data_IF_415265065913
#
_entry.id   IF_415265065913
#
_cell.length_a   1.000
_cell.length_b   1.000
_cell.length_c   1.000
_cell.angle_alpha   90.00
_cell.angle_beta   90.00
_cell.angle_gamma   90.00
#
_symmetry.space_group_name_H-M   'P 1'
#
loop_
_entity.id
_entity.type
_entity.pdbx_description
1 polymer ?
#
# COMPACT_ATOMS: atom_id res chain seq x y z
N UNK A 1 10.12 4.31 10.24
CA UNK A 1 11.11 2.99 10.39
C UNK A 1 10.64 2.41 9.33
N UNK A 2 10.97 1.44 8.45
CA UNK A 2 10.50 0.37 7.59
C UNK A 2 11.53 -0.75 7.22
N UNK A 3 11.02 -1.91 7.61
CA UNK A 3 12.36 -2.93 7.14
C UNK A 3 10.97 -4.07 6.67
N UNK A 4 12.00 -4.89 5.39
CA UNK A 4 11.64 -5.67 4.75
C UNK A 4 12.13 -6.72 4.86
N UNK A 5 12.23 -8.26 4.95
CA UNK A 5 12.72 -9.58 4.72
C UNK A 5 11.68 -10.69 3.80
N UNK A 6 12.47 -10.37 2.71
CA UNK A 6 11.98 -11.46 2.12
C UNK A 6 12.35 -13.18 2.54
N UNK A 7 12.06 -13.88 2.55
CA UNK A 7 11.99 -15.30 3.31
C UNK A 7 11.82 -16.10 2.38
N UNK A 8 11.02 -16.17 1.25
CA UNK A 8 10.52 -17.00 0.13
C UNK A 8 10.62 -16.52 -0.82
N UNK A 9 11.22 -17.16 -2.20
CA UNK A 9 10.87 -16.83 -3.40
C UNK A 9 11.30 -18.38 -3.80
N UNK A 10 10.16 -18.20 -5.22
CA UNK A 10 10.09 -19.94 -5.75
C UNK A 10 9.73 -19.24 -7.56
N UNK A 11 11.16 -19.39 -8.18
CA UNK A 11 10.72 -18.97 -9.42
C UNK A 11 11.38 -19.92 -10.43
N UNK A 12 10.01 -19.93 -11.52
CA UNK A 12 9.77 -21.08 -12.61
C UNK A 12 9.56 -19.80 -13.43
N UNK A 13 9.75 -20.59 -14.84
CA UNK A 13 10.05 -20.04 -16.30
C UNK A 13 9.12 -18.82 -16.75
N UNK A 14 7.85 -18.95 -16.09
CA UNK A 14 6.55 -18.10 -16.02
C UNK A 14 5.84 -17.73 -14.93
N UNK A 15 6.65 -17.94 -13.68
CA UNK A 15 5.88 -18.05 -12.99
C UNK A 15 6.88 -17.31 -11.40
N UNK A 16 6.24 -16.47 -10.85
CA UNK A 16 7.25 -15.85 -9.59
C UNK A 16 6.60 -16.00 -8.54
N UNK A 17 6.93 -16.95 -7.49
CA UNK A 17 6.16 -16.71 -6.08
C UNK A 17 7.60 -15.79 -5.26
N UNK A 18 7.14 -14.93 -4.81
CA UNK A 18 7.88 -14.26 -3.69
C UNK A 18 6.84 -14.00 -2.05
N UNK A 19 7.20 -14.19 -0.98
CA UNK A 19 6.66 -14.00 -0.11
C UNK A 19 7.53 -13.12 0.61
N UNK A 20 7.21 -11.75 1.46
CA UNK A 20 8.07 -11.41 2.69
C UNK A 20 7.44 -11.04 4.06
N UNK A 21 8.28 -11.07 4.83
CA UNK A 21 7.66 -9.87 6.23
C UNK A 21 8.35 -8.70 5.62
N UNK A 22 7.37 -7.83 6.43
CA UNK A 22 7.33 -6.53 6.93
C UNK A 22 7.23 -5.84 8.36
N UNK A 23 7.96 -4.98 8.50
CA UNK A 23 7.89 -4.21 9.87
C UNK A 23 7.72 -2.53 9.77
N UNK A 24 7.00 -1.78 10.28
CA UNK A 24 7.40 -0.48 10.38
C UNK A 24 6.33 -0.26 11.40
N UNK A 25 7.48 0.98 11.95
CA UNK A 25 7.62 1.72 12.96
C UNK A 25 7.27 3.26 13.02
N UNK A 26 6.52 3.88 13.13
CA UNK A 26 6.46 5.15 13.09
C UNK A 26 6.44 5.88 14.69
N UNK A 27 6.86 6.70 14.25
CA UNK A 27 6.86 7.88 15.71
C UNK A 27 6.31 9.24 15.19
N UNK A 28 5.43 9.73 15.45
CA UNK A 28 5.01 11.35 15.10
C UNK A 28 4.49 11.90 16.64
N UNK A 29 4.87 13.54 16.44
CA UNK A 29 5.06 14.17 17.61
C UNK A 29 3.43 15.42 17.59
N UNK A 30 2.96 15.13 16.36
CA UNK A 30 1.76 16.27 16.28
C UNK A 30 0.56 15.60 16.47
N UNK A 31 -0.19 16.80 16.86
CA UNK A 31 -1.77 16.61 17.33
C UNK A 31 -2.85 15.76 16.66
N UNK A 32 -3.76 14.78 17.24
CA UNK A 32 -4.27 13.73 16.66
C UNK A 32 -5.87 14.70 16.29
N UNK A 33 -6.35 14.84 15.20
CA UNK A 33 -7.76 14.90 14.47
C UNK A 33 -8.64 14.30 14.36
N UNK A 34 -8.50 12.83 14.28
CA UNK A 34 -8.98 11.72 13.31
C UNK A 34 -9.41 10.65 13.80
N UNK A 35 -10.14 9.76 13.69
CA UNK A 35 -10.66 8.40 14.26
C UNK A 35 -9.53 7.41 12.90
N UNK A 36 -9.30 7.47 11.71
CA UNK A 36 -9.01 6.43 10.81
C UNK A 36 -7.02 6.13 11.71
N UNK A 37 -7.00 5.40 12.11
CA UNK A 37 -5.64 4.90 12.43
C UNK A 37 -5.26 4.62 11.06
N UNK A 38 -4.57 5.69 10.76
CA UNK A 38 -3.12 5.64 9.50
C UNK A 38 -2.18 6.01 10.20
N UNK A 39 -1.07 4.91 10.48
CA UNK A 39 -0.09 4.63 10.38
C UNK A 39 0.59 5.36 9.84
N UNK A 40 0.10 5.78 8.36
CA UNK A 40 1.00 6.73 7.48
C UNK A 40 0.68 8.36 7.71
N UNK A 41 1.47 8.93 8.86
CA UNK A 41 1.65 9.59 9.04
C UNK A 41 1.19 10.97 10.41
N UNK A 42 0.36 10.23 11.03
CA UNK A 42 -0.31 10.94 12.18
C UNK A 42 -0.55 10.51 13.42
N UNK A 43 0.24 8.68 13.46
CA UNK A 43 0.02 8.22 14.92
C UNK A 43 1.46 7.52 15.17
N UNK A 44 1.88 7.39 16.21
CA UNK A 44 2.88 6.78 16.63
C UNK A 44 2.32 5.41 17.26
N UNK A 45 3.26 4.41 16.30
CA UNK A 45 2.95 3.39 16.23
C UNK A 45 3.40 1.88 15.73
N UNK A 46 2.94 0.69 15.75
CA UNK A 46 3.82 -0.29 14.44
C UNK A 46 3.40 -0.89 13.91
N UNK A 47 3.77 -1.56 12.46
CA UNK A 47 2.65 -2.59 12.33
C UNK A 47 4.08 -3.51 11.86
N UNK A 48 2.95 -4.64 11.61
CA UNK A 48 3.73 -5.97 10.89
C UNK A 48 3.01 -6.62 10.05
N UNK A 49 3.38 -7.24 9.50
CA UNK A 49 2.97 -7.92 8.36
C UNK A 49 3.19 -8.65 7.56
N UNK A 50 2.69 -9.75 6.64
CA UNK A 50 3.45 -10.81 5.50
C UNK A 50 2.83 -10.10 4.16
N UNK A 51 3.76 -10.52 3.18
CA UNK A 51 2.69 -9.80 1.96
C UNK A 51 3.50 -11.18 0.92
N UNK A 52 2.80 -11.30 0.30
CA UNK A 52 2.59 -12.37 -0.68
C UNK A 52 2.38 -12.15 -2.21
N UNK A 53 3.14 -12.17 -3.04
CA UNK A 53 3.40 -12.02 -4.59
C UNK A 53 3.62 -13.18 -5.25
N UNK A 54 2.11 -13.14 -6.47
CA UNK A 54 2.73 -13.92 -7.38
C UNK A 54 3.01 -13.30 -8.78
N UNK A 55 3.56 -13.35 -9.55
CA UNK A 55 3.49 -12.77 -10.81
C UNK A 55 3.23 -14.14 -12.08
N UNK A 56 2.59 -14.27 -12.74
CA UNK A 56 1.99 -15.21 -13.77
C UNK A 56 2.40 -14.89 -15.10
N UNK A 57 3.25 -14.88 -15.62
CA UNK A 57 3.36 -14.27 -17.26
C UNK A 57 3.43 -12.44 -17.10
N UNK A 58 2.31 -12.06 -17.60
CA UNK A 58 2.35 -10.42 -17.62
C UNK A 58 1.48 -10.09 -15.96
N UNK A 59 0.82 -10.93 -15.09
CA UNK A 59 -0.05 -10.21 -14.64
C UNK A 59 0.69 -10.36 -12.93
N UNK A 60 0.32 -9.24 -12.10
CA UNK A 60 1.07 -9.57 -10.76
C UNK A 60 -0.10 -9.67 -10.36
N UNK A 61 -0.04 -10.86 -9.26
CA UNK A 61 -1.53 -10.76 -7.79
C UNK A 61 -0.12 -10.85 -6.76
N UNK A 62 -1.21 -9.81 -6.01
CA UNK A 62 0.07 -9.67 -4.30
C UNK A 62 -1.34 -9.55 -3.48
N UNK A 63 -1.01 -9.80 -2.47
CA UNK A 63 -2.29 -9.98 -1.24
C UNK A 63 -0.94 -9.67 0.13
N UNK A 64 -1.61 -9.08 1.43
CA UNK A 64 -0.96 -8.72 2.36
C UNK A 64 -2.14 -8.44 3.47
N UNK A 65 -1.17 -8.72 4.66
CA UNK A 65 -2.04 -8.94 5.89
C UNK A 65 -1.09 -8.43 6.86
N UNK A 66 -1.20 -7.35 7.72
CA UNK A 66 -0.74 -6.62 8.53
C UNK A 66 -1.71 -6.28 10.17
N UNK A 67 -0.77 -6.51 11.02
CA UNK A 67 -1.64 -6.19 12.45
C UNK A 67 -0.66 -4.72 12.68
N UNK A 68 -1.48 -3.56 13.39
CA UNK A 68 -1.24 -2.41 13.50
C UNK A 68 -1.90 -2.56 14.95
N UNK A 69 -0.80 -1.71 15.64
CA UNK A 69 -0.90 -1.43 17.17
C UNK A 69 -0.43 -0.08 17.30
N UNK A 70 -1.36 1.18 17.46
CA UNK A 70 -0.99 2.52 17.77
C UNK A 70 -0.83 2.99 19.09
N UNK A 71 -0.42 3.96 19.73
CA UNK A 71 0.35 4.07 20.92
C UNK A 71 -0.10 5.44 20.90
N UNK A 72 -0.34 6.16 22.35
CA UNK A 72 -0.41 7.68 22.62
C UNK A 72 0.70 8.32 22.22
N UNK A 73 0.57 9.22 21.10
CA UNK A 73 1.58 10.31 20.91
C UNK A 73 2.54 10.88 21.83
N UNK A 74 3.53 10.63 21.69
CA UNK A 74 4.87 11.94 21.93
C UNK A 74 3.99 13.45 22.12
N UNK A 75 3.47 13.84 23.19
CA UNK A 75 2.93 15.75 23.33
C UNK A 75 2.05 15.55 24.03
N UNK A 76 1.62 14.36 24.83
CA UNK A 76 0.40 14.11 26.30
C UNK A 76 -0.80 14.47 25.40
N UNK A 77 -0.90 13.83 23.85
CA UNK A 77 -2.24 13.91 23.09
C UNK A 77 -3.05 12.58 23.47
N UNK A 78 -3.80 12.33 24.10
CA UNK A 78 -4.26 10.70 24.68
C UNK A 78 -5.05 10.71 23.11
N UNK A 79 -5.10 9.16 22.50
CA UNK A 79 -5.87 8.97 21.84
C UNK A 79 -7.58 9.24 22.41
N UNK A 80 -8.44 9.80 21.75
CA UNK A 80 -9.98 10.06 21.84
C UNK A 80 -10.27 8.89 22.48
N UNK A 81 -10.78 8.86 23.63
CA UNK A 81 -11.48 7.46 24.36
C UNK A 81 -12.53 6.70 23.30
N UNK A 82 -12.22 5.83 23.40
CA UNK A 82 -13.25 4.98 22.34
C UNK A 82 -12.64 4.12 20.92
N UNK A 83 -11.38 4.54 21.13
CA UNK A 83 -11.08 4.76 19.25
C UNK A 83 -9.83 3.11 19.82
N UNK A 84 -9.93 1.84 18.69
CA UNK A 84 -9.32 0.64 19.25
C UNK A 84 -8.10 1.05 19.01
N UNK A 85 -7.10 0.42 19.80
CA UNK A 85 -5.63 0.42 19.52
C UNK A 85 -5.22 -0.72 18.71
N UNK A 86 -6.08 -1.43 18.34
CA UNK A 86 -5.49 -2.39 17.29
C UNK A 86 -6.12 -2.75 15.90
N UNK A 87 -5.57 -2.62 15.09
CA UNK A 87 -6.07 -3.45 13.90
C UNK A 87 -5.67 -4.02 12.94
N UNK A 88 -6.50 -4.87 11.91
CA UNK A 88 -5.88 -5.59 11.19
C UNK A 88 -6.24 -5.16 9.46
N UNK A 89 -4.98 -4.96 9.04
CA UNK A 89 -4.96 -4.50 7.61
C UNK A 89 -4.48 -5.72 6.55
N UNK A 90 -5.70 -5.35 5.64
CA UNK A 90 -5.51 -6.63 4.33
C UNK A 90 -5.35 -5.79 2.96
N UNK A 91 -4.59 -6.00 1.88
CA UNK A 91 -5.04 -5.43 0.85
C UNK A 91 -4.55 -6.43 0.04
N UNK A 92 -5.11 -6.42 -1.54
CA UNK A 92 -5.20 -7.39 -2.47
C UNK A 92 -4.85 -6.19 -3.48
N UNK A 93 -4.08 -6.65 -4.61
CA UNK A 93 -3.78 -5.80 -5.71
C UNK A 93 -3.79 -6.84 -6.94
N UNK A 94 -4.11 -6.51 -8.32
CA UNK A 94 -3.71 -7.07 -9.63
C UNK A 94 -3.00 -6.13 -10.06
N UNK A 95 -2.05 -6.60 -10.92
CA UNK A 95 -1.01 -5.60 -11.82
C UNK A 95 -1.09 -6.36 -12.97
N UNK A 96 -0.91 -5.25 -14.20
CA UNK A 96 -0.92 -6.37 -15.80
C UNK A 96 0.17 -5.05 -16.24
N UNK A 97 1.10 -5.75 -16.64
CA UNK A 97 1.69 -5.29 -18.17
C UNK A 97 1.05 -5.32 -19.15
N UNK A 98 0.84 -3.93 -19.55
CA UNK A 98 0.00 -3.61 -20.55
C UNK A 98 0.58 -3.64 -22.03
N UNK A 99 1.54 -2.76 -21.94
CA UNK A 99 2.56 -2.33 -23.20
C UNK A 99 4.43 -2.14 -22.29
N UNK A 100 5.36 -2.21 -23.87
CA UNK A 100 5.07 -2.32 -24.94
C UNK A 100 4.44 -4.17 -25.30
N UNK A 101 3.86 -4.72 -26.02
CA UNK A 101 3.04 -5.91 -26.19
C UNK A 101 4.92 -6.96 -27.01
N UNK A 102 5.80 -5.88 -27.74
CA UNK A 102 7.15 -6.71 -28.24
C UNK A 102 7.62 -5.39 -28.19
N UNK A 103 9.02 -6.03 -27.47
CA UNK A 103 10.31 -4.93 -27.05
C UNK A 103 11.14 -4.68 -28.29
N UNK A 104 10.93 -3.31 -29.45
CA UNK A 104 11.70 -3.33 -30.40
C UNK A 104 13.32 -2.34 -29.92
N UNK A 105 13.22 -1.80 -28.58
CA UNK A 105 14.01 -0.82 -27.83
C UNK A 105 13.82 -0.31 -26.36
N UNK A 106 14.73 -0.76 -25.72
CA UNK A 106 15.17 0.03 -24.00
C UNK A 106 13.96 1.37 -23.96
N UNK A 107 14.01 2.22 -25.12
CA UNK A 107 13.60 3.51 -24.94
C UNK A 107 12.41 3.44 -24.74
N UNK A 108 11.57 2.44 -25.15
CA UNK A 108 9.92 2.08 -25.15
C UNK A 108 8.98 2.66 -24.06
N UNK A 109 7.77 3.03 -23.85
CA UNK A 109 7.37 3.25 -22.33
C UNK A 109 6.27 1.98 -22.38
N UNK A 110 6.80 1.89 -20.95
CA UNK A 110 5.92 0.55 -20.28
C UNK A 110 4.80 1.19 -19.41
N UNK A 111 3.95 0.63 -20.21
CA UNK A 111 2.35 0.82 -19.20
C UNK A 111 1.98 -0.78 -18.36
N UNK A 112 1.57 0.05 -17.44
CA UNK A 112 0.70 -0.95 -16.01
C UNK A 112 -0.25 -0.30 -15.51
N UNK A 113 -1.12 -1.48 -15.97
CA UNK A 113 -2.57 -1.03 -15.21
C UNK A 113 -2.49 -2.12 -14.15
N UNK A 114 -2.88 -0.99 -12.72
CA UNK A 114 -2.80 -1.91 -11.45
C UNK A 114 -4.36 -1.88 -10.68
N UNK A 115 -4.92 -2.43 -10.23
CA UNK A 115 -6.31 -2.37 -9.70
C UNK A 115 -5.81 -3.00 -7.74
N UNK A 116 -6.04 -2.23 -7.04
CA UNK A 116 -5.77 -2.56 -5.43
C UNK A 116 -6.93 -2.23 -4.86
N UNK A 117 -7.38 -3.42 -3.48
CA UNK A 117 -8.37 -3.27 -2.50
C UNK A 117 -7.41 -3.14 -1.26
N UNK A 118 -8.37 -2.20 -0.50
CA UNK A 118 -7.08 -1.96 0.32
C UNK A 118 -8.27 -2.26 1.57
N UNK A 119 -8.45 -3.09 3.04
CA UNK A 119 -9.17 -2.81 3.56
C UNK A 119 -8.62 -2.62 5.41
N UNK A 120 -8.97 -2.46 6.30
CA UNK A 120 -8.64 -2.13 7.46
C UNK A 120 -10.07 -2.62 8.57
N UNK A 121 -9.82 -3.60 9.32
CA UNK A 121 -10.66 -3.76 10.85
C UNK A 121 -10.31 -3.38 11.84
N UNK A 122 -11.11 -2.98 12.90
CA UNK A 122 -10.16 -2.64 14.02
C UNK A 122 -10.75 -3.49 14.91
N UNK A 123 -10.00 -4.27 16.01
CA UNK A 123 -10.09 -4.96 16.74
C UNK A 123 -11.50 -5.25 17.83
N UNK A 124 -11.60 -3.80 18.42
CA UNK A 124 -12.67 -3.87 19.49
C UNK A 124 -13.71 -3.44 19.16
N UNK A 125 -14.01 -2.62 17.89
CA UNK A 125 -15.56 -1.82 18.16
C UNK A 125 -15.81 -2.82 16.72
N UNK A 126 -14.69 -4.01 15.86
CA UNK A 126 -15.32 -4.77 14.70
C UNK A 126 -15.80 -3.53 13.49
N UNK A 127 -15.12 -2.19 14.03
CA UNK A 127 -16.11 -1.75 12.10
C UNK A 127 -14.86 -1.77 11.42
N UNK A 128 -14.97 -1.43 10.27
CA UNK A 128 -14.42 -2.06 8.74
C UNK A 128 -14.53 -1.10 7.66
N UNK A 129 -13.61 -1.06 6.90
CA UNK A 129 -13.77 0.20 5.92
C UNK A 129 -13.01 -1.39 4.49
N UNK A 130 -13.34 -0.87 3.46
CA UNK A 130 -12.98 -0.89 2.29
C UNK A 130 -13.30 -0.15 1.04
N UNK A 131 -11.66 0.08 0.50
CA UNK A 131 -11.58 0.65 -0.63
C UNK A 131 -11.03 0.09 -1.42
N UNK A 132 -11.52 0.22 -2.58
CA UNK A 132 -10.78 0.31 -4.37
C UNK A 132 -9.93 1.45 -4.78
N UNK A 133 -8.75 1.06 -5.35
CA UNK A 133 -7.86 2.30 -6.01
C UNK A 133 -7.43 1.25 -7.24
N UNK A 134 -7.94 1.80 -8.35
CA UNK A 134 -7.42 1.55 -9.64
C UNK A 134 -6.62 2.42 -9.85
N UNK A 135 -5.11 2.22 -10.59
CA UNK A 135 -4.35 3.10 -11.31
C UNK A 135 -3.29 2.57 -12.31
N UNK A 136 -2.86 4.28 -12.63
CA UNK A 136 -2.30 3.54 -14.16
C UNK A 136 -0.66 4.05 -13.88
N UNK A 137 0.44 3.25 -14.09
CA UNK A 137 1.76 3.03 -14.33
C UNK A 137 2.57 3.84 -15.67
N UNK A 138 2.90 4.66 -16.11
CA UNK A 138 4.19 4.77 -17.00
C UNK A 138 5.50 4.98 -16.73
N UNK A 139 6.23 4.04 -17.73
CA UNK A 139 7.41 4.43 -17.33
C UNK A 139 7.90 4.88 -18.33
N UNK A 140 8.55 5.73 -18.53
CA UNK A 140 9.45 6.59 -19.58
C UNK A 140 10.62 6.72 -19.69
N UNK A 141 11.44 6.05 -21.34
CA UNK A 141 12.63 6.01 -21.09
C UNK A 141 13.92 5.37 -19.93
N UNK A 142 12.67 4.52 -18.91
CA UNK A 142 13.22 3.92 -18.08
C UNK A 142 13.62 5.08 -17.09
N UNK A 143 13.74 6.37 -16.62
CA UNK A 143 14.15 7.36 -16.28
C UNK A 143 12.84 8.22 -15.11
N UNK A 144 12.00 8.04 -16.06
CA UNK A 144 10.58 8.86 -15.55
C UNK A 144 9.63 7.62 -15.41
N UNK A 145 9.07 7.87 -14.35
CA UNK A 145 7.92 6.85 -13.92
C UNK A 145 6.58 7.97 -13.49
N UNK A 146 5.79 7.84 -13.87
CA UNK A 146 4.12 8.53 -14.02
C UNK A 146 3.24 7.54 -13.25
N UNK A 147 2.96 7.53 -11.99
CA UNK A 147 1.64 6.31 -11.48
C UNK A 147 0.37 7.59 -11.01
N UNK A 148 -0.54 7.62 -11.71
CA UNK A 148 -1.74 8.19 -11.00
C UNK A 148 -3.17 6.63 -10.62
N UNK A 149 -3.32 7.03 -9.34
CA UNK A 149 -3.87 6.40 -8.92
C UNK A 149 -5.36 7.28 -8.59
N UNK A 150 -6.38 6.69 -8.24
CA UNK A 150 -7.50 7.08 -8.09
C UNK A 150 -8.20 6.09 -6.53
N UNK A 151 -8.23 6.84 -5.56
CA UNK A 151 -8.90 5.90 -4.68
C UNK A 151 -10.00 6.21 -3.93
N UNK A 152 -11.33 5.40 -4.23
CA UNK A 152 -12.57 5.44 -3.76
C UNK A 152 -13.01 4.31 -2.57
N UNK A 153 -13.75 4.85 -1.50
CA UNK A 153 -14.31 3.74 -0.62
C UNK A 153 -15.55 3.16 -1.19
N UNK A 154 -15.57 1.97 -0.92
CA UNK A 154 -16.65 0.86 -1.17
C UNK A 154 -17.47 0.55 -0.15
N UNK A 155 -16.97 0.86 0.73
CA UNK A 155 -17.58 0.40 2.10
C UNK A 155 -16.80 1.17 3.18
N UNK A 156 -17.85 1.80 4.41
CA UNK A 156 -16.92 2.23 5.25
C UNK A 156 -18.14 2.43 6.53
N UNK A 157 -17.76 1.63 7.95
CA UNK A 157 -18.43 1.82 9.31
C UNK A 157 -17.35 2.91 10.11
N UNK A 158 -16.55 3.28 9.71
CA UNK A 158 -15.52 4.34 10.05
C UNK A 158 -15.80 5.79 9.76
N UNK A 159 -15.61 6.38 10.44
CA UNK A 159 -16.03 8.20 9.80
C UNK A 159 -14.88 8.60 9.55
N UNK A 160 -14.88 9.03 8.32
CA UNK A 160 -13.86 9.15 7.27
C UNK A 160 -14.05 10.60 6.73
N UNK A 161 -12.76 11.78 6.72
CA UNK A 161 -13.16 12.57 5.85
C UNK A 161 -12.90 12.61 4.92
N UNK A 162 -11.97 11.69 4.00
CA UNK A 162 -11.56 11.87 2.37
C UNK A 162 -12.02 10.16 2.01
N UNK A 163 -13.10 10.21 1.86
CA UNK A 163 -14.11 9.07 0.85
C UNK A 163 -13.44 8.98 -0.79
N UNK A 164 -12.62 9.48 -1.29
CA UNK A 164 -12.17 9.65 -2.73
C UNK A 164 -10.85 10.58 -2.66
N UNK A 165 -9.99 9.91 -3.10
CA UNK A 165 -8.67 10.64 -2.98
C UNK A 165 -8.01 10.71 -4.62
N UNK A 166 -7.43 11.71 -5.22
CA UNK A 166 -6.24 11.41 -6.36
C UNK A 166 -4.88 11.44 -5.91
N UNK A 167 -3.93 11.08 -6.32
CA UNK A 167 -2.75 10.07 -5.72
C UNK A 167 -2.21 10.61 -7.07
N UNK A 168 -1.21 11.41 -7.74
CA UNK A 168 -0.22 11.29 -8.81
C UNK A 168 1.23 11.35 -8.12
N UNK A 169 1.87 10.38 -8.29
CA UNK A 169 3.50 10.37 -8.24
C UNK A 169 3.81 10.46 -9.34
N UNK A 170 4.99 11.23 -9.63
CA UNK A 170 6.33 11.66 -9.98
C UNK A 170 7.66 10.88 -9.74
N UNK A 171 8.24 9.84 -10.25
CA UNK A 171 9.64 9.52 -10.03
C UNK A 171 10.50 10.03 -10.80
N UNK A 172 11.78 10.51 -10.74
CA UNK A 172 12.28 10.41 -11.88
C UNK A 172 13.61 10.61 -11.81
N UNK A 173 14.43 9.28 -11.65
CA UNK A 173 15.92 8.94 -11.79
C UNK A 173 16.96 9.87 -12.96
N UNK A 174 17.90 10.07 -12.17
CA UNK A 174 18.43 11.25 -12.72
C UNK A 174 19.90 10.01 -12.56
N UNK A 175 20.51 9.52 -12.13
CA UNK A 175 21.49 8.47 -12.83
C UNK A 175 21.07 6.79 -12.77
N UNK A 176 21.28 6.77 -14.24
CA UNK A 176 21.38 4.86 -14.46
C UNK A 176 22.68 4.63 -14.34
N UNK A 177 23.18 4.50 -12.90
CA UNK A 177 25.06 3.54 -12.91
C UNK A 177 24.86 2.04 -13.54
#
# INVERSE_FOLDING_TARGET
MYAKYRFLSRDDVHSHFRMAAFGRLTSNNSHLHQEELETVGQNSGWESGIIATQLLHKVALSSSLSVEQVWDNAGGSKLPVGVDRSAVNYTFSVGKLMLPKAYTTYQQTNFNLMLEFMGQRLNGSGKSYLDFAPSVQFIIHSQARLDLAYRQQIYSQMDRQMRSLWLLKLEYTFFTL
#
